data_IF_729962849413
#
_entry.id   IF_729962849413
#
_cell.length_a   1.000
_cell.length_b   1.000
_cell.length_c   1.000
_cell.angle_alpha   90.00
_cell.angle_beta   90.00
_cell.angle_gamma   90.00
#
_symmetry.space_group_name_H-M   'P 1'
#
loop_
_entity.id
_entity.type
_entity.pdbx_description
1 polymer ?
#
# COMPACT_ATOMS: atom_id res chain seq x y z
N UNK A 1 -49.64 -5.81 -4.65
CA UNK A 1 -48.37 -6.41 -5.34
C UNK A 1 -47.30 -5.65 -6.09
N UNK A 2 -47.97 -4.54 -6.91
CA UNK A 2 -46.62 -3.52 -7.88
C UNK A 2 -45.96 -2.55 -7.09
N UNK A 3 -46.27 -2.45 -5.76
CA UNK A 3 -45.90 -1.71 -4.98
C UNK A 3 -44.43 -2.59 -4.30
N UNK A 4 -44.82 -3.55 -3.57
CA UNK A 4 -43.76 -4.35 -2.81
C UNK A 4 -42.44 -5.04 -3.89
N UNK A 5 -43.20 -5.26 -5.28
CA UNK A 5 -42.21 -5.48 -6.43
C UNK A 5 -41.09 -4.32 -6.59
N UNK A 6 -41.64 -2.78 -6.62
CA UNK A 6 -40.90 -2.23 -6.73
C UNK A 6 -39.76 -1.42 -5.31
N UNK A 7 -40.69 -2.03 -4.11
CA UNK A 7 -39.60 -1.82 -2.95
C UNK A 7 -38.25 -2.54 -2.89
N UNK A 8 -37.95 -3.85 -3.29
CA UNK A 8 -37.74 -4.69 -3.80
C UNK A 8 -36.56 -4.56 -4.73
N UNK A 9 -36.81 -4.30 -5.70
CA UNK A 9 -35.68 -3.61 -6.85
C UNK A 9 -35.00 -2.64 -6.46
N UNK A 10 -35.39 -1.33 -5.78
CA UNK A 10 -34.49 -0.62 -5.03
C UNK A 10 -33.48 -0.76 -4.17
N UNK A 11 -34.43 -1.81 -2.81
CA UNK A 11 -33.25 -2.44 -2.20
C UNK A 11 -32.16 -3.43 -3.11
N UNK A 12 -32.28 -3.98 -3.54
CA UNK A 12 -31.30 -4.69 -4.41
C UNK A 12 -30.28 -3.70 -4.92
N UNK A 13 -30.89 -2.63 -6.02
CA UNK A 13 -29.96 -1.81 -6.63
C UNK A 13 -28.93 -0.92 -5.52
N UNK A 14 -29.97 -0.53 -3.80
CA UNK A 14 -29.06 0.01 -3.21
C UNK A 14 -27.74 -0.94 -2.77
N UNK A 15 -27.97 -1.88 -2.41
CA UNK A 15 -27.11 -3.31 -1.98
C UNK A 15 -26.12 -3.32 -3.20
N UNK A 16 -26.07 -3.44 -4.18
CA UNK A 16 -24.83 -3.32 -5.51
C UNK A 16 -24.03 -2.33 -5.39
N UNK A 17 -24.38 -1.15 -4.54
CA UNK A 17 -23.51 0.02 -4.35
C UNK A 17 -22.14 0.13 -3.20
N UNK A 18 -23.02 -1.20 -2.54
CA UNK A 18 -21.70 -1.15 -1.39
C UNK A 18 -20.89 -2.01 -1.64
N UNK A 19 -20.80 -2.73 -3.04
CA UNK A 19 -20.07 -3.65 -3.01
C UNK A 19 -18.66 -3.61 -4.40
N UNK A 20 -18.91 -2.23 -4.56
CA UNK A 20 -17.42 -1.81 -4.93
C UNK A 20 -17.60 0.00 -6.17
N UNK A 21 -17.13 0.76 -4.13
CA UNK A 21 -16.48 1.24 -4.89
C UNK A 21 -15.10 1.48 -3.87
N UNK A 22 -14.36 0.95 -4.29
CA UNK A 22 -13.08 0.66 -3.92
C UNK A 22 -12.32 1.83 -5.01
N UNK A 23 -12.53 3.03 -4.43
CA UNK A 23 -11.64 4.20 -5.28
C UNK A 23 -10.38 3.67 -5.36
N UNK A 24 -9.55 3.02 -5.68
CA UNK A 24 -8.26 2.15 -5.80
C UNK A 24 -7.38 3.17 -5.32
N UNK A 25 -6.98 2.02 -3.54
CA UNK A 25 -6.57 2.76 -2.17
C UNK A 25 -4.84 2.86 -2.57
N UNK A 26 -4.51 2.40 -4.11
CA UNK A 26 -3.44 2.37 -4.48
C UNK A 26 -3.14 3.84 -4.71
N UNK A 27 -4.07 4.03 -5.90
CA UNK A 27 -3.67 5.08 -6.56
C UNK A 27 -3.44 6.55 -5.15
N UNK A 28 -4.54 6.36 -4.45
CA UNK A 28 -4.57 7.85 -3.44
C UNK A 28 -3.71 7.49 -2.83
N UNK A 29 -3.17 6.62 -2.44
CA UNK A 29 -2.01 6.25 -1.56
C UNK A 29 -0.92 6.71 -1.85
N UNK A 30 -0.26 6.48 -3.46
CA UNK A 30 0.80 7.08 -4.22
C UNK A 30 0.84 8.03 -4.32
N UNK A 31 -0.45 9.16 -4.50
CA UNK A 31 -0.39 10.46 -4.48
C UNK A 31 -0.58 11.00 -3.16
N UNK A 32 -0.53 10.92 -2.19
CA UNK A 32 -0.62 11.17 -0.73
C UNK A 32 0.84 11.08 0.00
N UNK A 33 1.85 10.06 -1.22
CA UNK A 33 3.36 9.37 -0.55
C UNK A 33 3.97 10.59 -1.99
N UNK A 34 3.59 11.07 -2.76
CA UNK A 34 4.31 12.29 -3.59
C UNK A 34 3.85 13.37 -3.17
N UNK A 35 3.18 13.92 -2.47
CA UNK A 35 3.02 15.22 -1.79
C UNK A 35 3.15 15.12 -0.28
N UNK A 36 4.16 13.70 -0.27
CA UNK A 36 5.24 13.79 1.59
C UNK A 36 3.88 13.77 2.76
N UNK A 37 2.79 13.57 2.20
CA UNK A 37 1.16 13.05 3.24
C UNK A 37 1.79 11.45 3.63
N UNK A 38 2.85 10.95 4.50
CA UNK A 38 3.40 9.72 4.54
C UNK A 38 2.10 9.24 5.79
N UNK A 39 1.85 9.93 6.39
CA UNK A 39 0.99 8.84 7.56
C UNK A 39 -0.48 8.57 6.40
N UNK A 40 -0.99 9.70 5.62
CA UNK A 40 -2.15 8.99 4.83
C UNK A 40 -1.79 8.10 3.97
N UNK A 41 -0.89 8.63 3.34
CA UNK A 41 0.08 7.58 2.42
C UNK A 41 0.51 5.78 2.76
N UNK A 42 0.94 5.81 3.99
CA UNK A 42 0.74 4.57 4.76
C UNK A 42 -0.12 3.81 5.33
N UNK A 43 -1.46 4.36 5.55
CA UNK A 43 -2.45 4.50 6.11
C UNK A 43 -3.34 3.39 4.67
N UNK A 44 -2.98 4.13 3.70
CA UNK A 44 -3.61 3.32 2.12
C UNK A 44 -2.45 2.62 1.28
N UNK A 45 -1.78 2.57 1.58
CA UNK A 45 -0.49 1.62 0.77
C UNK A 45 -0.32 0.10 1.48
N UNK A 46 -0.22 0.31 2.91
CA UNK A 46 -0.37 -0.81 4.49
C UNK A 46 -0.98 -2.27 3.22
N UNK A 47 -2.46 -2.00 3.34
CA UNK A 47 -3.26 -2.85 3.18
C UNK A 47 -2.61 -3.53 1.35
N UNK A 48 -2.18 -2.13 0.68
CA UNK A 48 -2.05 -3.07 -0.58
C UNK A 48 -0.65 -3.60 -0.98
N UNK A 49 0.00 -3.25 0.08
CA UNK A 49 1.39 -3.88 0.11
C UNK A 49 1.52 -5.37 0.74
N UNK A 50 0.40 -5.50 1.44
CA UNK A 50 0.02 -6.91 1.63
C UNK A 50 -0.34 -7.56 0.84
N UNK A 51 -1.14 -6.84 -0.30
CA UNK A 51 -1.97 -7.38 -1.57
C UNK A 51 -0.91 -7.86 -2.65
N UNK A 52 0.62 -7.41 -2.05
CA UNK A 52 1.26 -7.95 -3.01
C UNK A 52 1.88 -6.63 -4.77
N UNK A 53 0.98 -5.45 -4.01
CA UNK A 53 1.20 -4.80 -5.35
C UNK A 53 3.02 -3.95 -5.07
N UNK A 54 3.42 -3.97 -5.86
CA UNK A 54 4.78 -3.59 -5.79
C UNK A 54 5.22 -2.76 -5.62
N UNK A 55 4.35 -1.41 -6.07
CA UNK A 55 4.60 0.35 -5.90
C UNK A 55 4.23 0.19 -4.60
N UNK A 56 3.04 -0.02 -4.28
CA UNK A 56 2.59 -0.28 -2.75
C UNK A 56 3.67 -0.31 -1.75
N UNK A 57 4.44 -1.96 -1.90
CA UNK A 57 5.63 -2.40 -0.60
C UNK A 57 6.61 -1.58 -1.46
N UNK A 58 7.07 -1.12 -2.25
CA UNK A 58 8.51 0.00 -2.41
C UNK A 58 7.93 1.54 -1.38
N UNK A 59 6.82 1.94 -1.61
CA UNK A 59 6.40 3.19 -1.01
C UNK A 59 6.16 2.91 0.61
N UNK A 60 6.43 1.48 1.09
CA UNK A 60 5.67 1.62 2.57
C UNK A 60 7.14 0.83 2.91
N UNK A 61 8.03 0.23 2.27
CA UNK A 61 9.69 0.04 2.82
C UNK A 61 10.29 1.44 2.43
N UNK A 62 9.95 2.51 1.92
CA UNK A 62 10.62 3.78 2.48
C UNK A 62 10.45 4.42 3.37
N UNK A 63 8.76 4.07 3.68
CA UNK A 63 8.34 5.11 4.44
C UNK A 63 9.16 4.79 5.55
N UNK A 64 9.29 3.34 5.78
CA UNK A 64 9.86 2.52 7.04
C UNK A 64 11.18 2.40 7.23
N UNK A 65 11.95 2.84 6.20
CA UNK A 65 13.43 3.03 6.01
C UNK A 65 13.75 4.41 6.61
N UNK A 66 12.74 5.53 6.05
CA UNK A 66 13.09 7.25 6.52
C UNK A 66 12.21 7.88 7.78
N UNK A 67 11.44 6.89 8.48
CA UNK A 67 10.65 7.33 9.52
C UNK A 67 9.97 7.85 9.39
N UNK A 68 9.10 7.91 7.76
CA UNK A 68 8.36 8.98 7.53
C UNK A 68 6.40 8.45 7.44
N UNK A 69 6.07 9.23 8.57
CA UNK A 69 4.57 8.81 8.74
C UNK A 69 4.51 7.98 9.92
N UNK A 70 6.03 6.89 10.00
CA UNK A 70 5.58 5.75 10.94
C UNK A 70 7.25 5.61 11.52
N UNK A 71 7.06 4.87 12.69
CA UNK A 71 8.82 4.65 13.22
C UNK A 71 9.21 4.04 12.17
N UNK A 72 10.88 4.65 12.26
CA UNK A 72 12.06 3.54 11.71
C UNK A 72 11.93 2.47 11.90
N UNK A 73 11.64 1.37 11.02
CA UNK A 73 12.18 -0.07 10.84
C UNK A 73 13.19 -0.59 9.68
N UNK A 74 14.44 -0.36 9.78
CA UNK A 74 15.09 -0.96 8.98
C UNK A 74 15.28 -2.40 8.27
N UNK A 75 14.92 -3.43 9.36
CA UNK A 75 14.26 -4.69 8.91
C UNK A 75 13.28 -4.53 8.39
N UNK A 76 11.76 -3.64 8.81
CA UNK A 76 10.90 -4.01 8.41
C UNK A 76 11.11 -3.18 6.55
N UNK A 77 11.82 -2.34 6.48
CA UNK A 77 12.51 -1.70 5.40
C UNK A 77 12.82 -2.44 4.16
N UNK A 78 13.80 -3.30 4.38
CA UNK A 78 14.37 -4.33 3.97
C UNK A 78 13.10 -5.50 3.49
N UNK A 79 12.30 -5.98 4.10
CA UNK A 79 11.29 -6.92 4.17
C UNK A 79 10.41 -6.96 2.81
N UNK A 80 10.10 -5.01 2.86
CA UNK A 80 9.37 -4.17 1.84
C UNK A 80 9.93 -3.85 0.78
N UNK A 81 10.62 -3.83 0.43
CA UNK A 81 11.60 -3.49 -0.41
C UNK A 81 12.40 -4.46 -1.12
N UNK A 82 12.50 -5.57 -0.83
CA UNK A 82 13.04 -7.09 -1.09
C UNK A 82 11.89 -7.59 -1.69
N UNK A 83 10.76 -7.98 -0.99
CA UNK A 83 9.70 -8.17 -1.86
C UNK A 83 8.62 -7.83 -3.54
N UNK A 84 9.26 -6.01 -3.13
CA UNK A 84 8.85 -5.06 -4.37
C UNK A 84 10.05 -5.64 -5.21
N UNK A 85 11.66 -5.89 -5.12
CA UNK A 85 12.44 -6.31 -6.09
C UNK A 85 12.24 -7.66 -6.71
N UNK A 86 11.32 -8.39 -5.67
CA UNK A 86 11.28 -9.74 -6.29
C UNK A 86 10.17 -9.58 -6.87
N UNK A 87 9.47 -8.99 -7.04
CA UNK A 87 8.55 -8.33 -8.21
C UNK A 87 9.02 -7.99 -9.40
N UNK A 88 9.89 -7.91 -9.60
CA UNK A 88 11.00 -6.77 -10.68
C UNK A 88 10.20 -5.16 -10.52
N UNK A 89 10.04 -4.36 -9.10
CA UNK A 89 9.80 -3.25 -9.16
C UNK A 89 11.41 -2.71 -9.70
N UNK A 90 11.21 -1.83 -10.38
CA UNK A 90 12.71 -1.09 -10.81
C UNK A 90 13.46 -0.31 -9.55
N UNK A 91 12.29 0.67 -9.04
CA UNK A 91 13.04 1.67 -8.11
C UNK A 91 13.13 0.47 -6.34
N UNK A 92 12.88 -0.21 -6.63
CA UNK A 92 13.38 -1.45 -5.19
C UNK A 92 14.30 -2.37 -5.34
N UNK A 93 14.70 -2.51 -6.97
CA UNK A 93 15.88 -3.51 -6.79
C UNK A 93 17.43 -2.46 -6.76
N UNK A 94 16.96 -0.96 -7.11
CA UNK A 94 18.10 -0.19 -6.88
C UNK A 94 18.26 0.31 -5.11
N UNK A 95 16.60 0.20 -4.10
CA UNK A 95 16.67 0.61 -3.35
C UNK A 95 17.52 -0.82 -2.61
N UNK A 96 17.42 -2.11 -2.95
CA UNK A 96 17.69 -3.31 -2.42
C UNK A 96 19.16 -2.88 -2.69
N UNK A 97 19.65 -2.65 -4.03
CA UNK A 97 20.86 -2.55 -3.89
C UNK A 97 22.18 -1.57 -2.66
N UNK A 98 21.02 -0.67 -2.72
CA UNK A 98 21.45 0.59 -1.50
C UNK A 98 21.42 0.10 0.02
N UNK A 99 20.51 -0.79 0.15
CA UNK A 99 20.65 -1.26 1.45
C UNK A 99 21.32 -2.68 1.94
N UNK A 100 21.92 -2.88 0.78
CA UNK A 100 22.85 -3.95 1.08
C UNK A 100 24.17 -3.72 1.16
N UNK A 101 24.18 -2.35 0.70
CA UNK A 101 25.44 -1.77 0.36
C UNK A 101 25.69 -0.83 1.97
N UNK A 102 24.50 -0.96 2.45
CA UNK A 102 24.93 -0.59 4.13
C UNK A 102 25.13 -1.37 5.07
N UNK A 103 25.92 -0.95 5.74
CA UNK A 103 26.62 -2.60 6.92
C UNK A 103 25.36 -2.57 7.68
N UNK A 104 24.68 -3.26 7.53
CA UNK A 104 23.07 -3.80 8.14
C UNK A 104 24.30 -3.90 9.76
N UNK A 105 23.37 -3.07 10.50
CA UNK A 105 23.56 -3.67 12.14
C UNK A 105 22.86 -5.28 12.35
N UNK A 106 23.40 -6.19 11.60
CA UNK A 106 22.80 -7.73 11.64
C UNK A 106 23.45 -8.13 13.40
N UNK A 107 22.60 -7.11 14.19
CA UNK A 107 22.71 -8.26 15.36
C UNK A 107 22.13 -8.65 15.89
N UNK A 108 22.53 -10.44 16.00
CA UNK A 108 21.86 -11.48 16.21
C UNK A 108 20.27 -11.25 16.58
#
# INVERSE_FOLDING_TARGET
>A
MRFLLRITLITILALAELACTTRSNLIEGIRSFRVQDYRQAFVRLKPEAIKGKPDAQYAVGYMYYYGQGVVENRKKAWYWINKAAQAGQPEAVAALAILQQQPQNILP
#
